data_IF_104165831899
#
_entry.id   IF_104165831899
#
_cell.length_a   1.000
_cell.length_b   1.000
_cell.length_c   1.000
_cell.angle_alpha   90.00
_cell.angle_beta   90.00
_cell.angle_gamma   90.00
#
_symmetry.space_group_name_H-M   'P 1'
#
loop_
_entity.id
_entity.type
_entity.pdbx_description
1 polymer ?
#
# COMPACT_ATOMS: atom_id res chain seq x y z
N UNK A 1 4.18 -22.97 -19.48
CA UNK A 1 4.33 -22.29 -18.32
C UNK A 1 5.74 -22.16 -17.47
N UNK A 2 6.87 -21.15 -18.41
CA UNK A 2 7.82 -21.25 -17.86
C UNK A 2 7.70 -20.66 -16.70
N UNK A 3 8.85 -21.36 -15.89
CA UNK A 3 9.36 -20.67 -14.58
C UNK A 3 9.99 -19.53 -14.60
N UNK A 4 9.27 -18.17 -13.38
CA UNK A 4 9.78 -17.22 -13.57
C UNK A 4 11.17 -16.64 -12.93
N UNK A 5 12.21 -17.15 -13.90
CA UNK A 5 13.60 -16.84 -13.34
C UNK A 5 13.60 -15.41 -12.99
N UNK A 6 13.30 -14.69 -12.32
CA UNK A 6 13.30 -13.32 -11.57
C UNK A 6 14.13 -13.52 -10.41
N UNK A 7 15.49 -12.67 -10.52
CA UNK A 7 16.18 -12.14 -8.96
C UNK A 7 14.95 -11.30 -8.36
N UNK A 8 14.70 -10.42 -8.87
CA UNK A 8 13.93 -9.24 -7.93
C UNK A 8 12.70 -10.33 -7.19
N UNK A 9 12.59 -10.30 -6.46
CA UNK A 9 11.67 -10.48 -4.92
C UNK A 9 11.47 -9.78 -4.01
N UNK A 10 9.85 -9.21 -4.24
CA UNK A 10 9.58 -7.97 -2.92
C UNK A 10 8.55 -8.91 -2.45
N UNK A 11 8.64 -8.00 -1.16
CA UNK A 11 8.24 -8.32 0.47
C UNK A 11 7.30 -7.34 0.95
N UNK A 12 6.13 -7.17 1.15
CA UNK A 12 5.40 -6.08 2.02
C UNK A 12 4.73 -6.33 2.91
N UNK A 13 4.43 -6.52 4.20
CA UNK A 13 3.77 -6.68 5.86
C UNK A 13 3.23 -5.79 5.91
N UNK A 14 1.42 -5.74 6.07
CA UNK A 14 0.78 -5.52 6.69
C UNK A 14 0.08 -6.10 8.21
N UNK A 15 0.28 -5.09 9.13
CA UNK A 15 0.00 -6.10 10.61
C UNK A 15 -1.20 -4.63 11.07
N UNK A 16 -2.29 -5.52 11.53
CA UNK A 16 -3.07 -4.38 12.44
C UNK A 16 -3.29 -5.41 13.81
N UNK A 17 -3.50 -4.14 14.95
CA UNK A 17 -3.67 -4.57 16.62
C UNK A 17 -5.02 -3.80 16.36
N UNK A 18 -6.15 -4.44 17.02
CA UNK A 18 -7.40 -3.52 16.56
C UNK A 18 -8.02 -3.92 18.14
N UNK A 19 -8.64 -2.60 18.65
CA UNK A 19 -9.03 -2.86 19.78
C UNK A 19 -10.32 -2.32 19.32
N UNK A 20 -11.32 -2.51 20.46
CA UNK A 20 -12.75 -1.65 20.57
C UNK A 20 -12.54 -0.34 20.03
N UNK A 21 -11.80 0.81 19.90
CA UNK A 21 -11.70 1.62 19.58
C UNK A 21 -10.49 2.83 18.99
N UNK A 22 -9.90 1.64 19.13
CA UNK A 22 -8.85 1.96 18.35
C UNK A 22 -8.22 0.95 17.16
N UNK A 23 -7.75 1.01 16.23
CA UNK A 23 -6.44 0.39 15.38
C UNK A 23 -5.58 1.06 14.80
N UNK A 24 -4.52 0.23 15.08
CA UNK A 24 -2.70 0.00 15.17
C UNK A 24 -2.90 -0.73 14.27
N UNK A 25 -2.02 -0.19 12.90
CA UNK A 25 -1.73 -0.56 11.87
C UNK A 25 -0.29 0.04 11.56
N UNK A 26 0.51 -1.51 10.71
CA UNK A 26 1.78 -1.03 10.32
C UNK A 26 2.15 -1.75 9.17
N UNK A 27 2.75 -0.95 8.15
CA UNK A 27 3.18 -1.77 6.93
C UNK A 27 4.74 -1.60 6.46
N UNK A 28 5.60 -2.86 6.33
CA UNK A 28 6.66 -2.18 5.89
C UNK A 28 7.09 -3.33 4.70
N UNK A 29 7.48 -2.37 3.88
CA UNK A 29 7.92 -3.09 1.87
C UNK A 29 9.79 -2.13 2.52
N UNK A 30 10.69 -2.92 1.29
CA UNK A 30 11.93 -2.33 1.24
C UNK A 30 11.95 -0.87 1.20
N UNK A 31 11.03 0.04 0.67
CA UNK A 31 11.03 1.33 -0.06
C UNK A 31 10.73 2.01 1.22
N UNK A 32 9.32 1.73 1.88
CA UNK A 32 8.32 2.47 2.62
C UNK A 32 8.23 1.69 3.83
N UNK A 33 8.08 2.27 5.34
CA UNK A 33 8.27 1.42 6.52
C UNK A 33 6.90 3.14 7.23
N UNK A 34 5.51 2.50 7.23
CA UNK A 34 3.98 3.40 8.09
C UNK A 34 4.28 2.72 9.07
N UNK A 35 3.83 3.49 10.05
CA UNK A 35 2.44 3.04 12.00
C UNK A 35 1.40 3.90 11.85
N UNK A 36 0.31 4.08 11.42
CA UNK A 36 -0.83 4.58 11.49
C UNK A 36 -1.60 4.33 12.65
N UNK A 37 -2.12 4.94 13.48
CA UNK A 37 -3.10 4.84 14.41
C UNK A 37 -4.76 5.95 14.44
N UNK A 38 -5.74 4.65 14.14
CA UNK A 38 -6.84 4.98 13.81
C UNK A 38 -7.57 4.76 14.98
N UNK A 39 -8.43 5.93 16.01
CA UNK A 39 -9.23 6.13 16.90
C UNK A 39 -10.75 6.38 16.28
N UNK A 40 -11.55 5.71 16.99
CA UNK A 40 -13.11 6.02 16.52
C UNK A 40 -14.11 5.69 18.08
N UNK A 41 -15.06 5.88 17.88
CA UNK A 41 -16.59 5.88 18.91
C UNK A 41 -17.23 4.63 18.59
N UNK A 42 -16.85 4.18 17.37
CA UNK A 42 -17.76 3.03 16.87
C UNK A 42 -18.61 3.29 15.82
N UNK A 43 -18.79 4.56 15.39
CA UNK A 43 -19.39 5.07 14.24
C UNK A 43 -18.15 6.11 13.52
N UNK A 44 -17.80 7.12 14.59
CA UNK A 44 -16.93 8.22 13.40
C UNK A 44 -15.53 7.81 13.81
N UNK A 45 -14.43 8.27 13.15
CA UNK A 45 -13.21 8.48 13.40
C UNK A 45 -12.62 9.72 14.08
N UNK A 46 -12.55 10.06 15.50
CA UNK A 46 -12.17 10.45 16.15
C UNK A 46 -10.65 11.07 16.02
N UNK A 47 -9.55 10.37 15.55
CA UNK A 47 -8.29 10.85 15.56
C UNK A 47 -7.89 10.00 14.27
N UNK A 48 -6.76 10.28 13.89
CA UNK A 48 -5.76 10.13 12.80
C UNK A 48 -4.66 9.94 13.23
N UNK A 49 -3.03 9.29 13.24
CA UNK A 49 -1.78 9.72 13.20
C UNK A 49 -0.87 8.80 12.48
N UNK A 50 0.04 9.73 11.95
CA UNK A 50 0.66 8.23 10.85
C UNK A 50 2.07 9.08 11.16
N UNK A 51 2.76 7.92 11.51
CA UNK A 51 4.35 8.07 11.60
C UNK A 51 5.22 7.57 10.56
N UNK A 52 5.93 8.19 9.46
CA UNK A 52 7.06 7.54 8.38
C UNK A 52 8.28 7.62 8.84
N UNK A 53 8.27 6.10 9.35
CA UNK A 53 9.53 5.35 9.89
C UNK A 53 10.89 5.41 8.63
N UNK A 54 10.57 5.64 7.00
CA UNK A 54 10.92 5.06 5.92
C UNK A 54 10.60 5.55 4.78
N UNK A 55 10.92 6.44 4.41
CA UNK A 55 10.33 7.24 2.57
C UNK A 55 11.76 6.98 2.27
N UNK A 56 11.05 7.20 0.83
CA UNK A 56 11.84 7.57 -0.61
C UNK A 56 11.77 8.90 -0.59
N UNK A 57 11.16 9.37 -0.66
CA UNK A 57 11.50 11.09 -0.30
C UNK A 57 10.92 11.87 0.67
N UNK A 58 11.51 12.78 0.31
CA UNK A 58 12.26 13.75 2.13
C UNK A 58 10.73 14.51 2.63
N UNK A 59 9.67 14.82 1.47
CA UNK A 59 8.38 15.31 1.79
C UNK A 59 7.36 14.27 2.24
N UNK A 60 7.57 12.87 1.88
CA UNK A 60 6.63 12.30 2.63
C UNK A 60 6.10 11.84 3.66
N UNK A 61 6.74 12.42 4.95
CA UNK A 61 6.17 12.80 6.34
C UNK A 61 5.31 13.53 6.01
N UNK A 62 5.38 14.35 5.71
CA UNK A 62 3.92 15.52 5.93
C UNK A 62 2.68 15.78 4.92
N UNK A 63 2.52 14.73 4.13
CA UNK A 63 1.26 13.95 4.02
C UNK A 63 0.62 13.60 5.06
N UNK A 64 0.96 12.81 6.05
CA UNK A 64 0.16 12.90 7.63
C UNK A 64 -1.01 13.86 7.63
N UNK A 65 -0.52 15.45 7.61
CA UNK A 65 -1.39 16.29 7.51
C UNK A 65 -3.00 16.17 7.15
N UNK A 66 -2.68 15.81 5.73
CA UNK A 66 -3.90 15.56 4.83
C UNK A 66 -4.41 14.12 5.20
N UNK A 67 -3.87 13.64 6.23
CA UNK A 67 -5.23 12.46 6.69
C UNK A 67 -6.10 13.15 7.54
N UNK A 68 -5.76 14.47 8.44
CA UNK A 68 -6.33 14.82 9.07
C UNK A 68 -8.17 15.06 8.63
N UNK A 69 -8.35 15.16 7.13
CA UNK A 69 -9.32 15.73 6.65
C UNK A 69 -10.39 13.90 6.96
N UNK A 70 -10.10 12.77 7.44
CA UNK A 70 -10.60 12.21 7.78
C UNK A 70 -11.44 12.38 9.32
N UNK A 71 -10.44 12.88 10.20
CA UNK A 71 -11.29 13.23 11.39
C UNK A 71 -13.06 14.15 11.46
N UNK A 72 -13.86 13.23 12.31
CA UNK A 72 -15.54 13.19 12.04
C UNK A 72 -16.21 12.58 10.79
N UNK A 73 -15.15 11.74 10.02
CA UNK A 73 -16.21 11.37 9.18
C UNK A 73 -16.33 9.84 9.41
N UNK A 74 -17.59 9.04 8.82
CA UNK A 74 -18.19 7.84 9.64
C UNK A 74 -17.24 6.88 9.40
N UNK A 75 -16.91 5.66 10.25
CA UNK A 75 -16.58 4.49 9.79
C UNK A 75 -16.71 3.80 8.42
N UNK A 76 -16.49 3.09 7.97
CA UNK A 76 -16.67 2.33 6.60
C UNK A 76 -16.14 0.57 6.68
N UNK A 77 -16.58 0.23 6.67
CA UNK A 77 -16.03 -1.37 6.39
C UNK A 77 -15.84 -2.16 5.09
N UNK A 78 -16.34 -1.52 4.17
CA UNK A 78 -15.58 -1.76 2.62
C UNK A 78 -14.58 -0.40 2.41
N UNK A 79 -13.69 -1.01 1.52
CA UNK A 79 -13.02 -0.25 0.56
C UNK A 79 -13.62 0.98 -0.01
N UNK A 80 -13.67 2.28 0.37
CA UNK A 80 -13.65 3.07 -0.18
C UNK A 80 -12.99 3.63 -1.63
N UNK A 81 -13.54 3.47 -2.77
CA UNK A 81 -13.11 4.10 -3.70
C UNK A 81 -12.47 5.37 -4.09
N UNK A 82 -13.73 5.63 -3.67
CA UNK A 82 -13.94 7.33 -4.10
C UNK A 82 -14.28 7.89 -2.64
N UNK A 83 -13.68 9.26 -2.46
CA UNK A 83 -14.35 9.96 -1.35
C UNK A 83 -14.80 11.45 -2.24
N UNK A 84 -15.75 11.86 -2.01
CA UNK A 84 -16.87 12.95 -2.69
C UNK A 84 -15.34 14.27 -2.10
N UNK A 85 -15.49 14.29 -0.78
CA UNK A 85 -14.74 15.02 -0.23
C UNK A 85 -13.28 14.97 0.19
N UNK A 86 -12.45 14.40 -0.59
CA UNK A 86 -10.87 13.55 -0.30
C UNK A 86 -10.37 13.29 -1.69
N UNK A 87 -9.65 14.63 -1.90
CA UNK A 87 -8.93 14.26 -3.30
C UNK A 87 -7.18 13.60 -2.36
N UNK A 88 -7.67 11.45 -3.04
CA UNK A 88 -6.86 10.80 -3.02
C UNK A 88 -5.27 10.95 -3.59
N UNK A 89 -5.48 12.50 -4.19
CA UNK A 89 -4.14 12.36 -5.63
C UNK A 89 -3.44 13.53 -4.31
N UNK A 90 -3.84 14.31 -3.73
CA UNK A 90 -3.22 15.46 -2.63
C UNK A 90 -2.25 14.67 -1.57
N UNK A 91 -3.04 12.94 -1.00
CA UNK A 91 -2.64 12.04 -0.12
C UNK A 91 -1.49 11.16 -0.75
N UNK A 92 -0.38 11.13 0.35
CA UNK A 92 0.48 10.04 0.19
C UNK A 92 -0.30 8.85 -0.30
N UNK A 93 -0.32 8.05 -1.36
CA UNK A 93 -0.80 6.85 -1.63
C UNK A 93 -0.68 5.72 -1.07
N UNK A 94 0.68 5.74 -0.27
CA UNK A 94 0.98 4.56 1.14
C UNK A 94 0.04 5.01 2.45
N UNK A 95 0.61 6.02 2.57
CA UNK A 95 -0.36 6.27 4.09
C UNK A 95 -1.78 6.06 3.68
N UNK A 96 -2.42 7.04 2.39
CA UNK A 96 -4.21 6.88 2.23
C UNK A 96 -4.54 5.09 1.96
N UNK A 97 -3.89 4.89 1.81
CA UNK A 97 -3.99 2.84 1.13
C UNK A 97 -4.13 2.16 2.54
N UNK A 98 -2.72 2.78 3.37
CA UNK A 98 -3.14 1.96 5.11
C UNK A 98 -4.67 2.55 5.44
N UNK A 99 -4.85 3.68 5.33
CA UNK A 99 -6.18 4.64 6.35
C UNK A 99 -7.36 3.60 5.83
N UNK A 100 -7.18 3.35 4.44
CA UNK A 100 -8.15 2.89 4.03
C UNK A 100 -8.60 1.23 4.42
N UNK A 101 -7.77 0.76 4.53
CA UNK A 101 -7.41 -1.02 4.76
C UNK A 101 -7.50 -0.85 6.50
N UNK A 102 -6.73 0.20 7.50
CA UNK A 102 -7.48 0.43 8.72
C UNK A 102 -8.87 0.67 9.02
N UNK A 103 -9.48 1.38 8.12
CA UNK A 103 -10.76 1.35 8.36
C UNK A 103 -11.66 0.52 8.22
N UNK A 104 -11.38 -0.52 7.24
CA UNK A 104 -12.06 -1.86 6.69
C UNK A 104 -11.76 -2.70 7.96
N UNK A 105 -10.77 -2.45 8.73
CA UNK A 105 -9.88 -3.11 10.09
C UNK A 105 -11.11 -3.22 11.21
N UNK A 106 -11.14 -1.74 11.52
CA UNK A 106 -11.50 -0.98 12.50
C UNK A 106 -12.10 -1.40 13.70
N UNK A 107 -13.55 -2.23 13.21
CA UNK A 107 -14.86 -3.21 13.54
C UNK A 107 -14.26 -4.42 13.72
N UNK A 108 -13.21 -4.83 13.62
CA UNK A 108 -12.78 -6.62 13.49
C UNK A 108 -11.99 -6.22 14.75
N UNK A 109 -11.84 -6.43 16.50
CA UNK A 109 -11.03 -6.51 16.95
C UNK A 109 -10.16 -8.00 16.83
N UNK A 110 -8.99 -7.55 16.94
CA UNK A 110 -7.82 -8.44 17.72
C UNK A 110 -6.81 -8.27 16.27
N UNK A 111 -5.86 -9.59 16.40
CA UNK A 111 -4.46 -9.38 15.48
C UNK A 111 -5.02 -9.90 13.87
N UNK A 112 -4.65 -9.21 13.23
CA UNK A 112 -4.11 -9.62 11.46
C UNK A 112 -3.63 -9.56 10.97
N UNK A 113 -2.88 -10.00 9.82
CA UNK A 113 -1.66 -9.88 8.98
C UNK A 113 -2.09 -9.80 7.75
N UNK A 114 -1.41 -8.91 6.78
CA UNK A 114 -1.81 -9.48 5.20
C UNK A 114 -0.09 -9.37 4.96
N UNK A 115 0.42 -10.85 4.11
CA UNK A 115 1.08 -10.42 4.04
C UNK A 115 1.45 -10.71 1.97
N UNK A 116 2.45 -9.68 1.76
CA UNK A 116 2.64 -9.73 -0.20
C UNK A 116 3.81 -10.23 -0.29
N UNK A 117 3.89 -11.50 -1.36
CA UNK A 117 5.09 -11.64 -2.21
C UNK A 117 4.76 -11.30 -3.56
N UNK A 118 5.62 -10.58 -4.60
CA UNK A 118 5.55 -10.48 -5.57
C UNK A 118 6.88 -11.08 -6.20
N UNK A 119 7.11 -11.68 -7.02
CA UNK A 119 8.00 -11.88 -8.05
C UNK A 119 7.86 -11.47 -9.39
N UNK A 120 9.39 -10.93 -9.62
CA UNK A 120 9.20 -10.20 -11.05
C UNK A 120 9.44 -8.44 -11.03
N UNK A 121 10.36 -7.63 -11.60
CA UNK A 121 10.31 -6.24 -11.79
C UNK A 121 9.14 -6.19 -12.99
N UNK A 122 8.70 -4.63 -13.62
CA UNK A 122 7.82 -3.70 -13.87
C UNK A 122 7.70 -4.38 -15.70
N UNK A 123 8.93 -5.09 -16.07
CA UNK A 123 9.14 -5.42 -17.34
C UNK A 123 9.51 -7.23 -18.00
N UNK A 124 8.73 -7.73 -16.51
CA UNK A 124 9.31 -9.15 -16.20
C UNK A 124 7.64 -9.49 -16.58
N UNK A 125 7.58 -10.93 -16.29
CA UNK A 125 6.40 -11.52 -15.69
C UNK A 125 6.38 -11.71 -14.36
N UNK A 126 5.12 -11.31 -14.05
CA UNK A 126 5.46 -11.34 -12.14
C UNK A 126 4.54 -12.53 -11.97
N UNK A 127 4.49 -12.78 -10.92
CA UNK A 127 3.79 -13.81 -9.76
C UNK A 127 3.69 -13.05 -8.68
N UNK A 128 2.36 -13.02 -8.16
CA UNK A 128 1.99 -12.47 -6.90
C UNK A 128 1.30 -13.23 -6.03
N UNK A 129 1.72 -13.32 -5.01
CA UNK A 129 0.80 -13.90 -3.87
C UNK A 129 0.27 -13.32 -2.87
N UNK A 130 -0.71 -13.22 -1.98
CA UNK A 130 -1.53 -12.64 -0.62
C UNK A 130 -1.87 -13.71 0.09
N UNK A 131 -1.71 -13.55 1.46
CA UNK A 131 -1.89 -14.50 2.33
C UNK A 131 -2.58 -13.32 3.60
N UNK A 132 -3.56 -13.84 3.83
CA UNK A 132 -4.30 -12.91 5.30
C UNK A 132 -4.29 -13.80 6.27
N UNK A 133 -3.38 -13.87 7.41
CA UNK A 133 -3.37 -15.25 8.40
C UNK A 133 -2.98 -16.25 8.54
N UNK A 134 -2.24 -16.36 7.35
CA UNK A 134 -1.46 -17.73 6.52
C UNK A 134 -2.52 -18.21 5.56
N UNK A 135 -3.89 -17.87 5.71
CA UNK A 135 -4.34 -18.22 4.38
C UNK A 135 -3.92 -17.32 3.42
N UNK A 136 -3.66 -18.05 2.28
CA UNK A 136 -3.94 -17.43 0.72
C UNK A 136 -4.95 -16.74 0.18
N UNK A 137 -4.93 -15.89 0.17
CA UNK A 137 -6.41 -15.35 -0.76
C UNK A 137 -5.86 -15.00 -2.36
N UNK A 138 -5.11 -14.66 -2.63
CA UNK A 138 -4.87 -14.51 -3.83
C UNK A 138 -3.57 -14.77 -4.62
N UNK A 139 -3.63 -15.45 -5.64
CA UNK A 139 -2.18 -15.88 -6.34
C UNK A 139 -2.81 -15.81 -7.89
N UNK A 140 -1.90 -14.76 -8.29
CA UNK A 140 -2.17 -14.18 -9.87
C UNK A 140 -0.89 -14.11 -10.67
N UNK A 141 -0.70 -14.52 -11.75
CA UNK A 141 0.26 -14.08 -12.63
C UNK A 141 -0.08 -12.76 -13.26
N UNK A 142 0.90 -11.78 -13.81
CA UNK A 142 0.53 -10.21 -14.54
C UNK A 142 2.01 -10.60 -15.51
N UNK A 143 1.04 -10.12 -16.86
CA UNK A 143 1.36 -9.27 -17.98
C UNK A 143 1.50 -7.99 -17.63
N UNK A 144 2.80 -7.31 -17.76
CA UNK A 144 2.65 -5.63 -17.40
C UNK A 144 1.81 -5.87 -16.04
N UNK A 145 1.38 -4.70 -15.92
CA UNK A 145 -0.23 -4.80 -15.07
C UNK A 145 -1.47 -5.27 -15.31
N UNK A 146 -1.83 -6.25 -16.15
CA UNK A 146 -2.83 -7.15 -16.52
C UNK A 146 -2.89 -8.08 -16.11
N UNK A 147 -3.91 -8.82 -15.15
CA UNK A 147 -3.94 -9.87 -14.19
C UNK A 147 -3.88 -11.21 -15.56
N UNK A 148 -3.39 -12.28 -15.56
CA UNK A 148 -3.41 -13.16 -15.96
C UNK A 148 -3.75 -14.41 -14.99
N UNK A 149 -4.84 -14.46 -14.87
CA UNK A 149 -5.22 -15.82 -13.57
C UNK A 149 -6.44 -16.50 -14.22
N UNK A 150 -6.77 -17.42 -13.46
CA UNK A 150 -8.16 -18.42 -13.53
C UNK A 150 -9.46 -17.69 -12.66
N UNK A 151 -8.89 -16.97 -11.94
CA UNK A 151 -9.87 -16.38 -11.23
C UNK A 151 -10.59 -14.88 -11.50
N UNK A 152 -12.33 -14.75 -11.49
CA UNK A 152 -12.85 -13.08 -11.99
C UNK A 152 -12.11 -12.42 -11.69
N UNK A 153 -10.71 -12.30 -11.48
CA UNK A 153 -10.07 -10.73 -11.71
C UNK A 153 -9.01 -10.99 -13.00
N UNK A 154 -9.02 -12.37 -13.57
CA UNK A 154 -8.73 -12.10 -15.11
C UNK A 154 -9.02 -11.23 -16.08
N UNK A 155 -7.80 -10.90 -16.65
CA UNK A 155 -7.95 -9.67 -17.37
C UNK A 155 -7.67 -8.17 -17.00
N UNK A 156 -8.44 -8.10 -15.73
CA UNK A 156 -8.44 -6.97 -15.09
C UNK A 156 -6.64 -6.01 -15.25
N UNK A 157 -6.85 -4.70 -15.45
CA UNK A 157 -5.61 -3.86 -15.55
C UNK A 157 -5.49 -3.00 -13.77
N UNK A 158 -4.44 -3.21 -13.30
CA UNK A 158 -4.56 -2.77 -11.76
C UNK A 158 -3.81 -1.59 -11.92
N UNK A 159 -3.98 -0.79 -12.83
CA UNK A 159 -4.48 0.39 -13.06
C UNK A 159 -5.78 1.09 -13.14
N UNK A 160 -6.39 0.33 -13.60
CA UNK A 160 -7.91 0.84 -13.50
C UNK A 160 -9.02 -0.11 -12.77
N UNK A 161 -8.37 -1.32 -12.12
CA UNK A 161 -9.54 -2.13 -11.94
C UNK A 161 -10.46 -1.96 -10.78
N UNK A 162 -10.20 -0.49 -10.07
CA UNK A 162 -11.18 -0.45 -8.75
C UNK A 162 -12.49 0.12 -8.89
N UNK A 163 -13.15 0.47 -10.09
CA UNK A 163 -14.48 0.66 -10.37
C UNK A 163 -15.23 -0.96 -10.41
N UNK A 164 -14.40 -1.66 -10.97
CA UNK A 164 -14.93 -3.00 -11.27
C UNK A 164 -14.64 -3.64 -10.48
N UNK A 165 -14.07 -3.67 -9.72
CA UNK A 165 -13.59 -4.18 -8.20
C UNK A 165 -15.16 -4.00 -7.58
N UNK A 166 -15.04 -2.63 -7.11
CA UNK A 166 -16.43 -2.14 -6.32
C UNK A 166 -17.91 -2.89 -6.74
N UNK A 167 -17.87 -2.87 -7.52
CA UNK A 167 -19.28 -3.69 -8.23
C UNK A 167 -19.45 -5.25 -8.28
N UNK A 168 -18.28 -6.00 -8.12
CA UNK A 168 -18.02 -7.13 -8.52
C UNK A 168 -17.59 -8.12 -7.26
N UNK A 169 -16.98 -7.55 -6.45
CA UNK A 169 -16.21 -8.17 -5.49
C UNK A 169 -17.20 -8.23 -4.31
N UNK A 170 -16.62 -8.89 -3.42
CA UNK A 170 -17.15 -8.64 -2.12
C UNK A 170 -16.17 -7.82 -0.98
N UNK A 171 -16.85 -7.45 0.21
CA UNK A 171 -15.89 -6.92 1.19
C UNK A 171 -14.59 -6.93 1.41
N UNK A 172 -14.33 -8.61 1.61
CA UNK A 172 -12.90 -9.58 1.35
C UNK A 172 -11.88 -9.11 0.21
N UNK A 173 -12.41 -9.90 -0.70
CA UNK A 173 -12.13 -9.64 -1.94
C UNK A 173 -11.42 -8.50 -2.65
N UNK A 174 -12.47 -7.30 -2.16
CA UNK A 174 -11.82 -5.97 -2.88
C UNK A 174 -10.59 -5.25 -1.99
N UNK A 175 -11.22 -6.01 -0.30
CA UNK A 175 -9.89 -5.24 0.46
C UNK A 175 -8.95 -6.18 0.21
N UNK A 176 -8.53 -7.35 -0.25
CA UNK A 176 -7.86 -8.55 -0.47
C UNK A 176 -6.90 -7.79 -1.89
N UNK A 177 -7.53 -7.51 -2.76
CA UNK A 177 -7.04 -6.74 -4.09
C UNK A 177 -6.32 -5.55 -4.41
N UNK A 178 -7.30 -4.36 -2.87
CA UNK A 178 -6.54 -3.44 -3.04
C UNK A 178 -5.14 -3.58 -1.88
N UNK A 179 -4.72 -4.20 -1.17
CA UNK A 179 -3.90 -4.44 -0.58
C UNK A 179 -2.47 -5.42 -1.63
N UNK A 180 -3.32 -6.25 -2.31
CA UNK A 180 -2.17 -7.12 -3.31
C UNK A 180 -1.54 -5.85 -4.55
N UNK A 181 -2.81 -5.21 -5.09
CA UNK A 181 -2.65 -4.27 -6.07
C UNK A 181 -1.26 -3.10 -5.62
N UNK A 182 -1.35 -2.62 -4.17
CA UNK A 182 -0.57 -2.00 -4.01
C UNK A 182 0.97 -2.53 -3.92
N UNK A 183 1.08 -3.67 -3.59
CA UNK A 183 2.55 -4.38 -3.40
C UNK A 183 3.13 -4.70 -4.77
N UNK A 184 2.32 -4.88 -6.05
CA UNK A 184 2.30 -5.01 -7.39
C UNK A 184 3.30 -3.86 -7.79
N UNK A 185 2.12 -2.62 -7.33
CA UNK A 185 2.48 -1.14 -8.16
C UNK A 185 4.26 -0.64 -7.44
N UNK A 186 4.17 -0.90 -6.22
CA UNK A 186 5.74 -0.68 -5.67
C UNK A 186 6.43 -1.59 -6.05
N UNK A 187 7.00 -2.94 -6.02
CA UNK A 187 7.31 -4.00 -6.49
C UNK A 187 8.02 -3.44 -7.88
N UNK A 188 7.51 -2.78 -8.81
CA UNK A 188 7.55 -2.30 -9.96
C UNK A 188 8.60 -1.44 -9.70
N UNK A 189 9.52 -1.12 -8.77
CA UNK A 189 10.90 -0.43 -8.45
C UNK A 189 12.09 -1.27 -8.39
N UNK A 190 11.67 -2.60 -8.38
CA UNK A 190 12.74 -4.10 -8.11
C UNK A 190 14.15 -3.84 -8.98
N UNK A 191 14.10 -2.98 -10.08
CA UNK A 191 15.03 -2.82 -10.99
C UNK A 191 15.45 -1.57 -11.44
N UNK A 192 15.06 -0.65 -10.26
CA UNK A 192 15.72 0.35 -10.53
C UNK A 192 16.49 1.12 -9.07
N UNK A 193 17.73 1.42 -9.48
CA UNK A 193 17.99 2.08 -8.42
C UNK A 193 17.75 3.63 -8.48
N UNK A 194 16.93 4.05 -7.49
CA UNK A 194 16.57 5.12 -6.90
C UNK A 194 17.09 6.25 -6.55
N UNK A 195 18.46 5.91 -5.88
CA UNK A 195 19.15 6.33 -5.16
C UNK A 195 20.32 7.55 -6.47
N UNK A 196 20.06 6.82 -7.97
CA UNK A 196 20.24 7.62 -8.92
C UNK A 196 19.41 8.69 -9.52
N UNK A 197 18.01 9.29 -8.86
CA UNK A 197 17.11 9.78 -9.16
C UNK A 197 16.85 10.51 -8.01
N UNK A 198 17.30 11.94 -8.51
CA UNK A 198 17.39 13.25 -7.14
C UNK A 198 16.39 13.62 -6.46
N UNK A 199 15.30 13.59 -7.26
CA UNK A 199 14.29 14.12 -6.67
C UNK A 199 12.81 13.48 -7.09
N UNK A 200 11.89 13.53 -6.42
CA UNK A 200 10.42 13.25 -7.38
C UNK A 200 10.06 13.83 -8.36
N UNK A 201 11.05 15.10 -8.24
CA UNK A 201 10.52 15.93 -9.65
C UNK A 201 10.91 15.44 -11.01
N UNK A 202 12.25 14.44 -11.12
CA UNK A 202 12.59 14.26 -12.44
C UNK A 202 11.72 12.70 -12.60
N UNK A 203 11.24 11.82 -11.28
CA UNK A 203 10.65 10.82 -11.41
C UNK A 203 8.82 11.48 -12.13
N UNK A 204 8.55 12.80 -11.95
CA UNK A 204 7.27 13.15 -12.01
C UNK A 204 6.45 13.03 -13.88
N UNK A 205 7.75 12.92 -14.79
CA UNK A 205 7.34 12.69 -16.31
C UNK A 205 6.27 11.17 -16.05
N UNK A 206 6.69 10.18 -15.51
CA UNK A 206 6.32 8.90 -15.28
C UNK A 206 5.16 8.54 -13.99
N UNK A 207 5.67 9.90 -12.82
CA UNK A 207 4.67 9.73 -11.91
C UNK A 207 3.94 10.69 -11.45
N UNK A 208 3.79 11.93 -12.63
CA UNK A 208 3.01 13.32 -12.26
C UNK A 208 1.35 13.15 -11.95
N UNK A 209 1.21 13.53 -10.75
CA UNK A 209 0.45 13.45 -9.93
C UNK A 209 -0.06 12.92 -8.85
N UNK A 210 0.29 11.41 -9.49
CA UNK A 210 0.09 10.45 -8.73
C UNK A 210 0.07 10.41 -7.00
N UNK A 211 0.55 11.44 -6.21
CA UNK A 211 0.39 11.24 -4.99
C UNK A 211 1.07 12.60 -4.65
N UNK A 212 0.88 12.80 -3.05
CA UNK A 212 1.37 14.16 -2.41
C UNK A 212 2.72 14.55 -3.01
N UNK A 213 4.00 14.06 -2.71
CA UNK A 213 5.17 14.38 -3.18
C UNK A 213 5.55 14.29 -4.89
N UNK A 214 4.47 13.89 -5.51
CA UNK A 214 4.82 13.96 -6.89
C UNK A 214 3.80 15.27 -7.73
N UNK A 215 3.21 15.94 -7.03
CA UNK A 215 2.27 17.45 -7.30
C UNK A 215 3.24 18.17 -7.49
N UNK A 216 3.03 18.86 -8.82
CA UNK A 216 3.35 20.04 -9.17
C UNK A 216 4.29 20.79 -8.53
N UNK A 217 3.74 21.16 -7.41
CA UNK A 217 4.01 22.44 -6.51
C UNK A 217 5.04 21.50 -5.33
N UNK A 218 5.29 20.25 -5.18
CA UNK A 218 6.08 19.94 -4.60
C UNK A 218 6.96 19.25 -4.79
N UNK A 219 6.70 18.27 -5.95
CA UNK A 219 8.41 16.96 -6.36
C UNK A 219 9.61 17.69 -6.57
N UNK A 220 9.14 18.91 -7.09
CA UNK A 220 11.02 19.49 -7.43
C UNK A 220 11.80 19.35 -5.80
N UNK A 221 11.60 19.45 -5.16
CA UNK A 221 11.78 19.91 -4.03
C UNK A 221 11.71 18.17 -2.57
N UNK A 222 11.14 17.24 -2.90
CA UNK A 222 10.92 15.91 -2.71
C UNK A 222 12.23 15.50 -2.77
N UNK A 223 13.18 15.65 -2.49
CA UNK A 223 14.26 15.41 -2.41
C UNK A 223 14.93 13.77 -2.03
N UNK A 224 15.20 13.15 -2.94
CA UNK A 224 15.68 11.56 -2.45
C UNK A 224 16.38 11.49 -1.12
N UNK A 225 15.80 10.16 -0.44
CA UNK A 225 16.48 10.11 0.99
C UNK A 225 17.28 9.05 0.32
N UNK A 226 19.25 9.01 0.29
CA UNK A 226 19.75 8.09 -0.39
C UNK A 226 19.76 6.91 1.02
N UNK A 227 20.02 5.62 -0.01
CA UNK A 227 20.14 4.53 1.34
C UNK A 227 18.87 4.00 1.98
N UNK A 228 17.43 4.71 2.01
CA UNK A 228 16.59 4.12 1.99
C UNK A 228 15.90 3.41 1.45
N UNK A 229 16.30 2.64 0.45
CA UNK A 229 15.78 1.63 0.24
C UNK A 229 16.36 0.40 0.45
N UNK A 230 16.04 -0.82 1.40
CA UNK A 230 16.47 -1.91 2.05
C UNK A 230 16.96 -2.92 0.70
N UNK A 231 18.43 -3.68 0.71
CA UNK A 231 18.86 -4.15 0.25
C UNK A 231 18.97 -5.76 0.90
N UNK A 232 18.73 -5.83 2.24
CA UNK A 232 18.95 -7.01 3.35
C UNK A 232 17.58 -7.63 3.46
N UNK A 233 16.45 -7.15 2.91
CA UNK A 233 15.12 -8.32 2.53
C UNK A 233 14.77 -9.46 1.84
N UNK A 234 15.12 -10.35 2.71
CA UNK A 234 15.09 -12.24 1.65
C UNK A 234 13.51 -12.88 2.05
N UNK A 235 12.82 -12.56 3.37
CA UNK A 235 11.90 -12.71 3.58
C UNK A 235 10.91 -11.50 4.51
N UNK A 236 9.66 -12.33 4.75
CA UNK A 236 8.77 -11.64 5.67
C UNK A 236 8.93 -11.13 7.12
N UNK A 237 9.74 -12.09 7.32
CA UNK A 237 10.35 -12.06 8.84
C UNK A 237 11.78 -11.34 9.22
N UNK A 238 11.86 -10.47 8.17
CA UNK A 238 12.95 -9.42 8.03
C UNK A 238 11.93 -7.61 8.14
N UNK A 239 11.22 -7.82 7.90
CA UNK A 239 10.06 -6.93 7.60
C UNK A 239 9.18 -6.53 9.53
N UNK A 240 8.90 -5.75 9.99
CA UNK A 240 8.27 -4.89 11.36
C UNK A 240 8.99 -5.85 11.80
N UNK A 241 10.33 -5.91 12.07
CA UNK A 241 10.85 -6.54 13.22
C UNK A 241 10.79 -5.63 14.46
N UNK A 242 10.47 -6.06 15.81
CA UNK A 242 10.32 -5.27 17.08
C UNK A 242 9.06 -4.66 17.09
N UNK A 243 8.16 -4.72 15.71
CA UNK A 243 6.49 -4.32 16.29
C UNK A 243 5.98 -5.07 16.87
N UNK A 244 5.40 -4.22 17.81
CA UNK A 244 4.87 -4.93 19.44
C UNK A 244 3.45 -5.16 19.37
N UNK A 245 2.39 -4.07 18.28
CA UNK A 245 1.23 -3.90 18.67
C UNK A 245 1.26 -2.45 19.40
N UNK A 246 0.11 -2.39 20.18
CA UNK A 246 -0.38 -1.57 21.47
C UNK A 246 0.36 -2.53 22.63
#
# INVERSE_FOLDING_TARGET
MQELDSPHVFFRRVIFDVSPTECLVAMEDEHHYFVLQLGHDGECITSVASTARRTPWTLCPEAERQLQAFVGQPLRQRIAINLPDIDSKQQCTHQYDLLMVALSQALRPGRREYVAKVVGAMHEYRHTQLWLDDEKLLDWRLRGTVIDSEDQCNQQDLRSVMPWADEHLDDQMLEALFVQRRAVMVAASKGFDLDLIPNAGVAMRARAGACFVFQPERAAQAVRVMGSTRQDVRGTGDLLVGWNGV
#
